data_IF_010590331060
#
_entry.id   IF_010590331060
#
_cell.length_a   1.000
_cell.length_b   1.000
_cell.length_c   1.000
_cell.angle_alpha   90.00
_cell.angle_beta   90.00
_cell.angle_gamma   90.00
#
_symmetry.space_group_name_H-M   'P 1'
#
loop_
_entity.id
_entity.type
_entity.pdbx_description
1 polymer ?
#
# COMPACT_ATOMS: atom_id res chain seq x y z
N UNK A 1 8.22 23.25 -18.50
CA UNK A 1 8.12 21.74 -17.91
C UNK A 1 7.27 20.68 -18.20
N UNK A 2 7.50 19.46 -18.12
CA UNK A 2 6.16 18.43 -18.26
C UNK A 2 5.35 18.44 -17.53
N UNK A 3 5.51 19.15 -16.16
CA UNK A 3 4.45 19.56 -14.88
C UNK A 3 3.88 20.64 -15.03
N UNK A 4 4.53 21.68 -15.96
CA UNK A 4 3.79 22.95 -16.04
C UNK A 4 2.54 22.82 -17.09
N UNK A 5 2.57 21.87 -18.02
CA UNK A 5 2.28 22.06 -19.43
C UNK A 5 0.66 21.51 -19.01
N UNK A 6 -0.52 22.49 -19.56
CA UNK A 6 -1.85 22.15 -19.36
C UNK A 6 -2.07 23.28 -17.78
N UNK A 7 -0.92 24.11 -17.33
CA UNK A 7 -1.16 24.95 -16.54
C UNK A 7 -1.55 25.92 -17.58
N UNK A 8 -3.14 26.35 -17.23
CA UNK A 8 -3.74 27.42 -18.55
C UNK A 8 -2.68 28.36 -17.61
N UNK A 9 -2.24 29.94 -18.42
CA UNK A 9 -1.60 31.01 -18.20
C UNK A 9 -2.02 31.65 -17.06
N UNK A 10 -3.42 31.29 -16.43
CA UNK A 10 -4.23 31.34 -15.31
C UNK A 10 -3.58 31.64 -13.79
N UNK A 11 -4.25 32.95 -13.12
CA UNK A 11 -4.39 33.12 -11.81
C UNK A 11 -4.17 32.80 -10.70
N UNK A 12 -2.62 32.61 -10.22
CA UNK A 12 -2.67 32.06 -8.87
C UNK A 12 -3.75 32.31 -7.72
N UNK A 13 -4.29 31.03 -7.36
CA UNK A 13 -5.35 31.13 -6.37
C UNK A 13 -4.87 31.23 -5.15
N UNK A 14 -3.79 31.17 -4.46
CA UNK A 14 -3.11 31.27 -2.99
C UNK A 14 -2.02 31.25 -3.01
N UNK A 15 -1.44 31.94 -2.36
CA UNK A 15 0.80 31.64 -2.17
C UNK A 15 -0.18 31.32 -0.36
N UNK A 16 0.51 30.65 -0.59
CA UNK A 16 0.79 29.80 1.05
C UNK A 16 2.62 29.44 1.41
N UNK A 17 3.16 30.69 2.20
CA UNK A 17 4.84 30.76 2.03
C UNK A 17 4.78 29.70 3.61
N UNK A 18 5.89 29.31 3.57
CA UNK A 18 6.33 28.39 5.03
C UNK A 18 6.14 29.15 6.46
N UNK A 19 5.93 30.38 6.56
CA UNK A 19 5.97 31.18 7.39
C UNK A 19 4.21 31.76 8.25
N UNK A 20 3.30 30.97 6.83
CA UNK A 20 1.88 30.89 6.75
C UNK A 20 1.30 29.39 7.52
N UNK A 21 2.38 28.48 7.85
CA UNK A 21 2.14 27.23 8.03
C UNK A 21 2.46 27.08 9.97
N UNK A 22 1.32 27.37 10.56
CA UNK A 22 1.29 26.94 11.95
C UNK A 22 1.34 25.51 12.04
N UNK A 23 2.39 25.34 13.01
CA UNK A 23 2.83 23.66 13.69
C UNK A 23 1.15 23.10 14.52
N UNK A 24 0.15 21.96 13.84
CA UNK A 24 -0.51 21.66 15.21
C UNK A 24 -0.07 21.52 16.71
N UNK A 25 -1.20 21.95 17.46
CA UNK A 25 -0.66 21.28 18.87
C UNK A 25 -1.55 19.94 19.02
N UNK A 26 -1.80 18.98 17.99
CA UNK A 26 -1.73 17.60 18.15
C UNK A 26 -0.82 17.00 17.67
N UNK A 27 0.63 16.17 18.34
CA UNK A 27 1.10 15.62 18.45
C UNK A 27 1.24 14.13 17.27
N UNK A 28 2.13 14.39 16.35
CA UNK A 28 1.95 13.00 15.68
C UNK A 28 2.86 12.04 16.32
N UNK A 29 2.08 10.73 16.83
CA UNK A 29 2.38 9.62 17.02
C UNK A 29 1.95 8.24 16.92
N UNK A 30 2.76 7.72 16.78
CA UNK A 30 2.71 5.78 16.88
C UNK A 30 1.55 5.10 18.03
N UNK A 31 0.95 5.68 18.86
CA UNK A 31 0.65 5.37 20.08
C UNK A 31 -0.58 4.72 19.80
N UNK A 32 -1.85 4.95 18.93
CA UNK A 32 -2.92 4.65 18.42
C UNK A 32 -2.72 3.55 17.66
N UNK A 33 -1.64 3.27 17.25
CA UNK A 33 -1.68 2.34 16.33
C UNK A 33 -1.85 2.13 14.78
N UNK A 34 -2.57 1.35 14.52
CA UNK A 34 -3.66 1.43 13.05
C UNK A 34 -4.05 0.29 12.89
N UNK A 35 -5.27 0.45 11.49
CA UNK A 35 -6.43 -0.20 11.46
C UNK A 35 -5.52 -1.03 10.22
N UNK A 36 -5.86 -2.04 9.90
CA UNK A 36 -5.59 -3.22 8.76
C UNK A 36 -7.12 -2.78 7.94
N UNK A 37 -7.24 -2.26 6.57
CA UNK A 37 -8.32 -2.11 5.61
C UNK A 37 -8.46 -2.80 4.61
N UNK A 38 -7.15 -3.61 3.71
CA UNK A 38 -7.39 -4.64 2.82
C UNK A 38 -6.10 -4.90 2.29
N UNK A 39 -5.83 -5.77 1.52
CA UNK A 39 -4.92 -6.23 0.72
C UNK A 39 -4.88 -6.54 -0.39
N UNK A 40 -3.78 -6.56 -1.68
CA UNK A 40 -3.69 -7.09 -3.03
C UNK A 40 -2.53 -7.19 -3.46
N UNK A 41 -2.43 -8.86 -4.38
CA UNK A 41 -1.36 -7.83 -5.14
C UNK A 41 -1.94 -7.71 -6.44
N UNK A 42 -0.69 -7.24 -7.14
CA UNK A 42 -1.24 -7.38 -8.52
C UNK A 42 -1.00 -8.50 -9.27
N UNK A 43 -1.84 -8.50 -10.42
CA UNK A 43 -0.96 -9.81 -11.68
C UNK A 43 -0.82 -9.48 -12.36
N UNK A 44 0.78 -9.60 -12.62
CA UNK A 44 1.18 -9.51 -13.86
C UNK A 44 0.85 -10.16 -15.50
N UNK A 45 -0.75 -9.18 -15.94
CA UNK A 45 -1.25 -9.21 -16.79
C UNK A 45 -2.08 -7.71 -17.80
N UNK A 46 -2.55 -8.01 -18.92
CA UNK A 46 -2.30 -7.15 -20.04
C UNK A 46 -3.77 -6.07 -19.45
N UNK A 47 -4.42 -6.63 -18.73
CA UNK A 47 -5.97 -6.88 -18.14
C UNK A 47 -5.21 -6.09 -16.47
N UNK A 48 -5.56 -5.00 -15.90
CA UNK A 48 -5.64 -4.36 -14.93
C UNK A 48 -6.13 -5.48 -13.78
N UNK A 49 -5.15 -6.22 -13.31
CA UNK A 49 -6.20 -7.28 -12.00
C UNK A 49 -5.38 -7.87 -11.12
N UNK A 50 -6.11 -7.59 -10.09
CA UNK A 50 -5.48 -7.75 -8.33
C UNK A 50 -5.73 -9.70 -8.23
N UNK A 51 -4.81 -9.96 -7.76
CA UNK A 51 -5.24 -10.67 -6.27
C UNK A 51 -6.08 -10.56 -4.79
N UNK A 52 -6.93 -10.72 -4.67
CA UNK A 52 -7.34 -10.01 -3.01
C UNK A 52 -7.75 -12.04 -2.06
N UNK A 53 -7.11 -11.49 -0.72
CA UNK A 53 -5.98 -9.97 -0.28
C UNK A 53 -5.17 -10.49 -1.04
N UNK A 54 -4.08 -11.46 -2.00
CA UNK A 54 -2.99 -11.66 -2.32
C UNK A 54 -2.29 -11.54 -1.21
N UNK A 55 -0.92 -12.50 -1.52
CA UNK A 55 0.04 -12.15 -0.89
C UNK A 55 2.01 -11.94 -0.90
N UNK A 56 2.45 -10.78 -0.23
CA UNK A 56 3.66 -10.78 -0.38
C UNK A 56 4.69 -12.47 -0.48
N UNK A 57 5.80 -11.95 -1.24
CA UNK A 57 6.56 -13.15 -1.71
C UNK A 57 7.12 -13.73 -0.06
N UNK A 58 7.43 -14.59 0.37
CA UNK A 58 8.09 -15.23 1.56
C UNK A 58 9.42 -15.33 1.67
N UNK A 59 10.13 -14.66 2.84
CA UNK A 59 11.10 -14.51 3.20
C UNK A 59 11.89 -15.86 3.02
N UNK A 60 13.15 -16.00 2.30
CA UNK A 60 13.62 -17.51 1.99
C UNK A 60 15.11 -17.40 1.20
N UNK A 61 15.71 -16.83 2.21
CA UNK A 61 17.03 -16.23 1.75
C UNK A 61 17.73 -17.55 1.38
N UNK A 62 18.87 -17.44 0.73
CA UNK A 62 20.03 -18.13 0.10
C UNK A 62 20.96 -18.60 1.11
N UNK A 63 21.83 -19.77 1.18
CA UNK A 63 22.86 -20.24 1.92
C UNK A 63 23.73 -18.70 0.97
N UNK A 64 24.86 -18.04 2.22
CA UNK A 64 25.61 -16.91 1.83
C UNK A 64 26.88 -17.73 2.07
N UNK A 65 28.06 -16.72 1.38
CA UNK A 65 27.91 -15.87 0.39
C UNK A 65 27.55 -15.74 -0.69
N UNK A 66 26.85 -14.65 -1.28
CA UNK A 66 26.42 -14.94 -2.96
C UNK A 66 26.83 -13.68 -3.18
N UNK A 67 26.38 -13.54 -4.76
CA UNK A 67 27.30 -12.48 -5.74
C UNK A 67 25.85 -12.23 -6.32
N UNK A 68 24.99 -11.02 -6.08
CA UNK A 68 24.11 -10.40 -6.94
C UNK A 68 24.62 -10.09 -8.42
N UNK A 69 23.89 -10.11 -9.27
CA UNK A 69 23.92 -9.15 -10.24
C UNK A 69 22.96 -8.04 -10.28
N UNK A 70 23.25 -6.86 -10.85
CA UNK A 70 22.39 -5.46 -11.05
C UNK A 70 21.53 -5.45 -11.69
N UNK A 71 20.83 -4.72 -11.00
CA UNK A 71 19.46 -5.38 -12.17
C UNK A 71 19.13 -4.48 -13.69
N UNK A 72 18.31 -5.25 -14.10
CA UNK A 72 18.29 -5.00 -15.97
C UNK A 72 17.07 -5.36 -16.12
N UNK A 73 16.55 -4.17 -17.42
CA UNK A 73 15.20 -4.25 -18.03
C UNK A 73 14.56 -3.25 -17.32
N UNK A 74 13.19 -3.11 -17.80
CA UNK A 74 12.13 -2.49 -17.44
C UNK A 74 11.62 -2.97 -16.10
N UNK A 75 11.50 -1.56 -15.30
CA UNK A 75 10.53 -1.91 -13.90
C UNK A 75 9.76 -0.43 -13.56
N UNK A 76 8.85 -0.65 -12.80
CA UNK A 76 7.59 0.29 -12.61
C UNK A 76 8.16 1.42 -11.61
N UNK A 77 8.15 2.49 -11.90
CA UNK A 77 8.37 3.33 -11.21
C UNK A 77 7.28 4.24 -10.34
N UNK A 78 5.60 3.70 -10.56
CA UNK A 78 4.48 3.62 -10.57
C UNK A 78 3.57 2.60 -11.14
N UNK A 79 3.64 1.69 -10.76
CA UNK A 79 2.52 0.50 -11.57
C UNK A 79 0.81 0.94 -11.35
N UNK A 80 0.85 1.84 -10.38
CA UNK A 80 -0.46 1.90 -9.96
C UNK A 80 -1.70 3.01 -10.70
N UNK A 81 -0.16 4.09 -11.36
CA UNK A 81 -0.65 5.16 -12.62
C UNK A 81 0.01 4.52 -13.77
N UNK A 82 0.71 3.59 -14.35
CA UNK A 82 0.43 2.70 -15.58
C UNK A 82 -0.80 2.36 -15.54
N UNK A 83 -1.11 1.06 -14.63
CA UNK A 83 -2.44 0.02 -15.04
C UNK A 83 -3.58 0.88 -14.79
N UNK A 84 -3.85 1.76 -14.02
CA UNK A 84 -5.45 2.60 -14.01
C UNK A 84 -4.87 3.87 -13.71
N UNK A 85 -4.48 4.53 -14.57
CA UNK A 85 -4.16 5.69 -14.81
C UNK A 85 -4.97 7.11 -14.23
N UNK A 86 -5.98 6.97 -14.16
CA UNK A 86 -7.54 7.94 -13.61
C UNK A 86 -7.66 7.47 -12.36
N UNK A 87 -7.64 6.61 -12.29
CA UNK A 87 -8.47 5.66 -10.61
C UNK A 87 -7.31 4.66 -9.63
N UNK A 88 -6.20 5.50 -9.51
CA UNK A 88 -5.24 5.05 -9.08
C UNK A 88 -5.64 4.22 -7.47
N UNK A 89 -6.50 4.54 -6.98
CA UNK A 89 -7.34 3.81 -5.49
C UNK A 89 -8.11 2.90 -5.78
N UNK A 90 -8.85 3.04 -7.52
CA UNK A 90 -9.64 1.77 -7.77
C UNK A 90 -9.34 0.44 -6.91
N UNK A 91 -8.34 -0.17 -7.07
CA UNK A 91 -8.05 -1.25 -6.42
C UNK A 91 -8.22 -1.32 -4.84
N UNK A 92 -7.68 -0.41 -4.22
CA UNK A 92 -8.33 -0.41 -2.94
C UNK A 92 -9.73 -0.82 -2.43
N UNK A 93 -10.62 0.17 -3.17
CA UNK A 93 -11.97 -0.22 -3.27
C UNK A 93 -12.31 -1.70 -3.66
N UNK A 94 -12.20 -1.98 -4.74
CA UNK A 94 -12.37 -3.34 -5.20
C UNK A 94 -11.88 -4.17 -3.92
N UNK A 95 -10.75 -4.42 -3.25
CA UNK A 95 -10.08 -5.08 -2.13
C UNK A 95 -10.82 -4.44 -0.95
N UNK A 96 -11.41 -3.47 -0.62
CA UNK A 96 -12.33 -3.39 0.61
C UNK A 96 -13.84 -4.00 0.30
N UNK A 97 -14.22 -3.51 -1.13
CA UNK A 97 -15.53 -4.93 -1.34
C UNK A 97 -15.33 -6.29 -0.87
N UNK A 98 -14.39 -6.99 -0.53
CA UNK A 98 -14.44 -8.69 -0.70
C UNK A 98 -13.69 -8.56 0.60
N UNK A 99 -13.08 -7.86 1.64
CA UNK A 99 -12.65 -8.16 2.68
C UNK A 99 -13.05 -6.95 3.47
N UNK A 100 -13.54 -6.24 3.47
CA UNK A 100 -14.20 -5.78 4.70
C UNK A 100 -15.33 -4.46 4.20
N UNK A 101 -16.64 -5.01 3.88
CA UNK A 101 -17.78 -4.49 2.84
C UNK A 101 -18.04 -3.13 3.51
N UNK A 102 -18.22 -3.07 4.52
CA UNK A 102 -19.00 -2.74 5.85
C UNK A 102 -17.90 -1.37 5.88
N UNK A 103 -16.98 -1.01 5.51
CA UNK A 103 -16.00 0.41 6.13
C UNK A 103 -16.54 1.11 4.49
N UNK A 104 -16.27 2.42 5.32
CA UNK A 104 -16.90 3.53 4.40
C UNK A 104 -15.44 4.39 5.08
N UNK A 105 -15.95 5.32 4.04
CA UNK A 105 -14.94 6.79 4.39
C UNK A 105 -15.24 8.45 4.80
N UNK A 106 -15.96 8.03 5.25
CA UNK A 106 -17.33 9.22 5.96
C UNK A 106 -15.91 10.14 6.50
N UNK A 107 -15.55 9.77 7.65
CA UNK A 107 -13.99 10.10 8.43
C UNK A 107 -12.88 10.17 8.21
N UNK A 108 -12.42 9.77 7.08
CA UNK A 108 -11.09 9.76 6.39
C UNK A 108 -10.86 11.17 5.80
N UNK A 109 -9.94 11.87 6.01
CA UNK A 109 -9.02 12.85 5.99
C UNK A 109 -8.62 13.06 4.58
N UNK A 110 -7.67 11.88 4.73
CA UNK A 110 -6.68 11.93 3.68
C UNK A 110 -6.38 10.10 3.25
N UNK A 111 -6.58 9.87 1.49
CA UNK A 111 -6.17 8.69 1.11
C UNK A 111 -5.32 9.17 0.65
N UNK A 112 -3.59 8.35 0.48
CA UNK A 112 -2.54 8.49 -0.09
C UNK A 112 -1.97 7.22 -0.10
N UNK A 113 -0.80 7.27 -0.92
CA UNK A 113 0.41 6.42 -0.91
C UNK A 113 1.89 6.53 -0.27
N UNK A 114 2.63 5.66 0.12
CA UNK A 114 3.41 5.92 1.29
C UNK A 114 4.39 6.68 0.74
N UNK A 115 5.02 6.38 -0.90
CA UNK A 115 5.86 7.15 -1.46
C UNK A 115 5.69 8.84 -1.83
N UNK A 116 4.51 9.29 -2.26
CA UNK A 116 3.61 10.50 -2.16
C UNK A 116 3.81 11.05 -0.68
N UNK A 117 3.57 10.57 0.49
CA UNK A 117 3.94 10.39 1.66
C UNK A 117 5.25 10.93 2.47
N UNK A 118 6.10 10.24 1.81
CA UNK A 118 7.67 10.26 1.97
C UNK A 118 8.07 11.21 1.36
N UNK A 119 7.56 11.65 -0.15
CA UNK A 119 8.07 13.13 -0.95
C UNK A 119 7.25 13.74 -0.36
N UNK A 120 6.14 14.15 0.41
CA UNK A 120 5.72 15.40 0.97
C UNK A 120 6.28 15.94 2.68
N UNK A 121 6.91 14.86 2.90
CA UNK A 121 7.98 14.61 4.05
C UNK A 121 8.84 14.99 3.74
N UNK A 122 9.83 14.49 2.85
CA UNK A 122 11.32 15.26 2.35
C UNK A 122 11.24 16.84 1.90
N UNK A 123 10.29 16.87 1.43
CA UNK A 123 9.66 18.45 1.30
C UNK A 123 9.62 19.56 2.16
N UNK A 124 8.76 19.21 3.09
CA UNK A 124 8.24 19.82 4.22
C UNK A 124 9.59 19.49 5.45
N UNK A 125 10.54 18.97 5.72
CA UNK A 125 11.73 18.96 6.40
C UNK A 125 12.89 20.11 5.73
N UNK A 126 12.59 20.13 4.27
CA UNK A 126 13.62 20.94 3.89
C UNK A 126 15.07 20.42 3.62
N UNK A 127 14.43 18.58 3.43
CA UNK A 127 15.72 17.71 3.14
C UNK A 127 16.04 18.55 1.44
N UNK A 128 17.77 18.53 1.24
CA UNK A 128 17.48 19.17 0.10
C UNK A 128 17.56 18.02 -1.27
N UNK A 129 16.91 18.27 -1.51
CA UNK A 129 15.93 16.90 -2.61
C UNK A 129 15.84 18.02 -3.64
N UNK A 130 16.65 18.17 -5.09
CA UNK A 130 16.86 19.26 -5.90
C UNK A 130 15.81 17.89 -6.65
N UNK A 131 15.18 16.89 -6.92
CA UNK A 131 13.96 16.18 -7.37
C UNK A 131 12.41 16.78 -7.07
N UNK A 132 12.23 17.33 -8.42
CA UNK A 132 11.36 18.27 -8.26
C UNK A 132 10.06 16.69 -8.36
N UNK A 133 8.96 17.14 -7.70
CA UNK A 133 7.59 15.91 -8.09
C UNK A 133 6.43 16.56 -8.32
N UNK A 134 5.41 15.70 -8.68
CA UNK A 134 4.00 16.13 -9.23
C UNK A 134 3.38 15.25 -8.19
N UNK A 135 2.05 15.76 -8.15
CA UNK A 135 0.66 14.97 -7.09
C UNK A 135 -0.52 15.41 -7.63
N UNK A 136 -1.85 14.43 -7.94
CA UNK A 136 -2.97 15.05 -8.46
C UNK A 136 -3.24 14.67 -7.09
N UNK A 137 -4.73 15.60 -6.74
CA UNK A 137 -5.09 16.52 -6.16
C UNK A 137 -6.99 16.32 -6.62
N UNK A 138 -7.46 15.09 -5.51
CA UNK A 138 -8.76 14.49 -5.85
C UNK A 138 -9.71 15.10 -4.62
N UNK A 139 -10.60 15.83 -4.88
CA UNK A 139 -11.68 16.28 -3.36
C UNK A 139 -13.19 15.09 -3.95
N UNK A 140 -13.30 14.34 -3.22
CA UNK A 140 -14.52 13.58 -2.57
C UNK A 140 -15.28 13.50 -1.67
N UNK A 141 -16.49 14.53 -1.40
CA UNK A 141 -16.77 14.88 -0.25
C UNK A 141 -15.88 15.96 0.21
N UNK A 142 -15.42 15.17 1.86
CA UNK A 142 -14.72 15.94 2.29
C UNK A 142 -13.33 15.20 2.37
N UNK A 143 -13.58 13.98 1.77
CA UNK A 143 -11.79 13.29 1.45
C UNK A 143 -11.04 13.58 0.52
N UNK A 144 -9.72 14.00 0.98
CA UNK A 144 -8.56 14.43 -0.13
C UNK A 144 -8.17 13.29 -0.60
N UNK A 145 -7.98 13.02 -1.72
CA UNK A 145 -6.70 11.82 -2.48
C UNK A 145 -5.90 12.00 -3.36
N UNK A 146 -5.08 11.69 -2.61
CA UNK A 146 -3.32 12.24 -2.99
C UNK A 146 -2.91 11.37 -4.09
N UNK A 147 -2.83 11.71 -5.65
CA UNK A 147 -2.31 10.53 -6.66
C UNK A 147 -0.94 10.99 -6.69
N UNK A 148 -0.30 9.55 -6.87
CA UNK A 148 0.65 10.04 -7.39
C UNK A 148 0.62 9.90 -8.76
N UNK A 149 2.07 10.94 -9.54
CA UNK A 149 2.46 11.06 -11.24
C UNK A 149 3.65 11.25 -11.33
N UNK A 150 4.01 10.23 -12.11
CA UNK A 150 5.96 10.38 -12.35
C UNK A 150 5.55 10.59 -14.08
N UNK A 151 6.62 11.49 -14.34
CA UNK A 151 6.90 11.62 -15.59
C UNK A 151 6.94 10.07 -16.57
N UNK A 152 7.58 9.16 -16.22
CA UNK A 152 7.86 8.03 -16.66
C UNK A 152 6.84 7.11 -15.50
N UNK A 153 6.10 6.19 -15.96
CA UNK A 153 5.67 5.15 -15.16
C UNK A 153 6.39 4.34 -14.58
N UNK A 154 7.89 3.64 -15.33
CA UNK A 154 8.81 3.26 -15.71
C UNK A 154 10.16 3.52 -16.09
N UNK A 155 11.00 2.91 -15.59
CA UNK A 155 12.31 2.92 -16.01
C UNK A 155 13.07 1.95 -16.67
N UNK A 156 14.02 1.85 -17.62
CA UNK A 156 14.69 0.96 -18.23
C UNK A 156 15.99 1.17 -17.97
N UNK A 157 16.58 1.70 -17.52
CA UNK A 157 17.88 1.62 -17.14
C UNK A 157 18.25 1.56 -15.00
N UNK A 158 17.46 0.54 -14.47
CA UNK A 158 17.78 0.83 -13.18
C UNK A 158 19.06 0.46 -13.11
N UNK A 159 19.72 1.13 -11.36
CA UNK A 159 20.97 1.51 -11.64
C UNK A 159 21.56 0.75 -9.80
N UNK A 160 20.81 -0.80 -9.49
CA UNK A 160 20.90 -1.13 -8.68
C UNK A 160 20.80 -2.63 -8.39
N UNK A 161 20.71 -2.89 -7.21
CA UNK A 161 20.55 -4.53 -7.11
C UNK A 161 19.57 -5.11 -6.26
N UNK A 162 18.82 -3.50 -5.99
CA UNK A 162 17.46 -4.10 -4.82
C UNK A 162 16.42 -5.04 -5.22
N UNK A 163 15.93 -5.46 -6.59
CA UNK A 163 15.00 -6.36 -7.11
C UNK A 163 15.55 -7.79 -7.34
N UNK A 164 16.77 -7.67 -8.16
CA UNK A 164 17.41 -9.25 -7.60
C UNK A 164 18.12 -9.47 -6.29
N UNK A 165 17.88 -8.81 -5.25
CA UNK A 165 18.01 -8.73 -4.13
C UNK A 165 16.64 -9.80 -3.43
N UNK A 166 15.45 -8.66 -3.53
CA UNK A 166 14.09 -9.14 -3.42
C UNK A 166 14.33 -10.75 -3.90
N UNK A 167 14.33 -10.84 -5.20
CA UNK A 167 13.65 -12.15 -5.97
C UNK A 167 14.52 -13.33 -5.47
N UNK A 168 16.12 -13.06 -4.82
CA UNK A 168 17.58 -14.21 -4.28
C UNK A 168 16.49 -14.47 -3.30
N UNK A 169 16.08 -13.22 -2.56
CA UNK A 169 15.69 -13.63 -0.86
C UNK A 169 14.68 -14.01 -0.60
N UNK A 170 13.77 -14.21 -1.50
CA UNK A 170 11.96 -14.11 -1.22
C UNK A 170 12.06 -15.29 -2.72
N UNK A 171 10.70 -16.12 -1.74
CA UNK A 171 10.04 -17.43 -2.62
C UNK A 171 8.76 -17.09 -3.36
N UNK A 172 8.07 -16.92 -4.32
CA UNK A 172 6.38 -16.42 -4.56
C UNK A 172 5.73 -17.78 -4.33
N UNK A 173 4.48 -17.59 -3.64
CA UNK A 173 3.50 -18.24 -3.33
C UNK A 173 3.27 -19.33 -4.70
N UNK A 174 2.89 -20.38 -4.75
CA UNK A 174 2.68 -21.14 -5.79
C UNK A 174 2.09 -20.95 -7.10
N UNK A 175 0.39 -20.72 -5.71
CA UNK A 175 -0.79 -19.80 -5.94
C UNK A 175 -0.94 -19.12 -6.69
N UNK A 176 0.03 -17.61 -6.48
CA UNK A 176 -0.07 -16.51 -7.43
C UNK A 176 1.36 -16.20 -7.82
N UNK A 177 1.86 -17.42 -8.74
CA UNK A 177 3.19 -17.40 -9.47
C UNK A 177 3.36 -16.06 -10.25
N UNK A 178 2.20 -15.45 -11.06
CA UNK A 178 2.22 -14.26 -11.62
C UNK A 178 2.25 -13.12 -10.94
N UNK A 179 1.67 -12.96 -9.37
CA UNK A 179 1.90 -11.99 -8.50
C UNK A 179 3.00 -10.67 -9.48
N UNK A 180 2.64 -9.57 -9.12
CA UNK A 180 3.41 -8.80 -8.97
C UNK A 180 3.64 -7.31 -8.38
N UNK A 181 3.82 -7.76 -6.94
CA UNK A 181 3.99 -6.03 -5.96
C UNK A 181 2.71 -6.73 -4.68
N UNK A 182 2.84 -6.07 -3.83
CA UNK A 182 2.33 -6.85 -2.83
C UNK A 182 1.69 -5.72 -2.04
N UNK A 183 0.63 -4.65 -1.95
CA UNK A 183 0.01 -4.08 -1.48
C UNK A 183 -0.92 -4.16 -0.50
N UNK A 184 -0.44 -3.34 0.94
CA UNK A 184 -1.43 -3.37 2.12
C UNK A 184 -2.16 -1.61 1.94
N UNK A 185 -3.37 -1.53 2.94
CA UNK A 185 -4.23 -0.52 3.15
C UNK A 185 -3.92 -0.58 4.50
N UNK A 186 -3.95 0.32 5.16
CA UNK A 186 -4.10 1.04 6.33
C UNK A 186 -4.48 2.14 6.85
N UNK A 187 -4.89 2.35 8.31
CA UNK A 187 -5.56 3.73 8.66
C UNK A 187 -5.15 3.85 9.87
N UNK A 188 -4.46 5.37 9.66
CA UNK A 188 -4.16 5.50 11.15
C UNK A 188 -4.58 6.65 11.44
N UNK A 189 -3.84 7.53 12.64
CA UNK A 189 -3.54 9.18 12.63
C UNK A 189 -2.69 9.64 12.84
N UNK A 190 -2.59 10.23 11.62
CA UNK A 190 -1.73 11.60 11.34
C UNK A 190 -1.42 13.21 12.03
N UNK A 191 -1.65 13.07 12.93
CA UNK A 191 -1.53 13.91 13.98
C UNK A 191 -3.28 14.51 14.22
N UNK A 192 -4.27 15.37 13.78
CA UNK A 192 -5.19 15.15 13.98
C UNK A 192 -6.04 14.81 12.47
N UNK A 193 -5.48 14.15 11.72
CA UNK A 193 -5.84 13.88 10.55
C UNK A 193 -6.19 12.51 10.31
N UNK A 194 -7.26 11.41 10.17
CA UNK A 194 -7.53 10.41 9.59
C UNK A 194 -6.93 9.82 8.52
N UNK A 195 -5.50 9.04 8.37
CA UNK A 195 -5.18 8.84 6.88
C UNK A 195 -5.51 7.59 6.94
N UNK A 196 -5.76 7.56 5.54
CA UNK A 196 -5.75 5.87 4.65
C UNK A 196 -4.43 5.85 3.96
N UNK A 197 -3.63 5.15 4.13
CA UNK A 197 -2.30 5.01 3.22
C UNK A 197 -2.11 3.15 3.06
N UNK A 198 -2.15 3.16 1.79
CA UNK A 198 -1.25 2.53 0.51
C UNK A 198 0.09 2.15 0.68
N UNK A 199 0.42 0.86 0.83
CA UNK A 199 1.84 0.82 0.72
C UNK A 199 2.48 -0.83 -0.23
N UNK A 200 3.48 -0.46 -0.54
CA UNK A 200 3.78 -1.93 -0.84
C UNK A 200 4.52 -2.40 -0.06
N UNK A 201 4.51 -3.88 -0.05
CA UNK A 201 4.90 -4.78 0.92
C UNK A 201 6.31 -5.97 0.12
N UNK A 202 7.29 -5.98 0.75
CA UNK A 202 8.53 -6.41 -0.42
C UNK A 202 8.27 -7.95 -0.05
N UNK A 203 8.22 -8.73 1.21
CA UNK A 203 7.74 -9.53 1.38
C UNK A 203 7.31 -10.20 3.10
N UNK A 204 7.50 -11.40 3.75
CA UNK A 204 6.73 -11.72 4.91
C UNK A 204 7.95 -12.99 5.30
N UNK A 205 7.94 -13.07 6.99
CA UNK A 205 8.35 -14.07 7.66
C UNK A 205 7.29 -14.83 8.17
N UNK A 206 7.99 -16.41 8.00
CA UNK A 206 6.96 -17.11 8.53
C UNK A 206 7.43 -17.61 9.74
N UNK A 207 5.77 -17.50 11.08
CA UNK A 207 6.75 -17.60 12.39
C UNK A 207 6.29 -19.41 11.94
N UNK A 208 7.85 -20.31 12.56
CA UNK A 208 7.32 -21.71 13.08
C UNK A 208 5.91 -22.28 13.89
N UNK A 209 5.00 -22.53 13.49
CA UNK A 209 3.85 -22.99 14.61
C UNK A 209 4.49 -23.75 15.73
N UNK A 210 4.36 -23.27 16.33
CA UNK A 210 5.09 -23.73 18.05
C UNK A 210 4.36 -25.27 17.80
N UNK A 211 5.43 -26.13 18.37
CA UNK A 211 5.00 -27.60 18.44
C UNK A 211 3.73 -27.66 19.12
N UNK A 212 2.68 -28.12 18.74
CA UNK A 212 1.59 -28.38 19.72
C UNK A 212 1.56 -29.27 20.44
N UNK A 213 1.46 -28.02 22.11
CA UNK A 213 0.56 -29.25 22.70
C UNK A 213 -0.19 -29.16 22.95
N UNK A 214 -0.60 -30.41 22.63
CA UNK A 214 -2.27 -31.14 22.93
C UNK A 214 -2.14 -31.26 24.60
N UNK A 215 -2.45 -30.25 24.80
CA UNK A 215 -2.99 -30.27 26.27
C UNK A 215 -3.92 -29.25 26.35
N UNK A 216 -4.99 -29.37 27.04
CA UNK A 216 -6.84 -28.73 27.86
C UNK A 216 -6.20 -27.40 28.06
N UNK A 217 -7.14 -26.55 27.45
CA UNK A 217 -7.69 -25.33 27.86
C UNK A 217 -7.11 -24.54 29.32
N UNK A 218 -6.54 -23.91 29.85
CA UNK A 218 -7.12 -22.67 30.79
C UNK A 218 -6.72 -21.55 30.44
N UNK A 219 -8.02 -20.65 30.18
CA UNK A 219 -7.94 -19.47 30.11
C UNK A 219 -7.18 -18.46 31.04
N UNK A 220 -6.01 -17.88 30.86
CA UNK A 220 -6.36 -16.46 31.34
C UNK A 220 -5.22 -15.39 30.62
N UNK A 221 -5.31 -14.63 30.08
CA UNK A 221 -4.27 -13.12 29.47
C UNK A 221 -3.65 -13.48 28.51
N UNK A 222 -4.18 -12.83 27.32
CA UNK A 222 -3.73 -11.59 26.48
C UNK A 222 -4.29 -11.61 25.26
N UNK A 223 -5.52 -10.66 25.01
CA UNK A 223 -6.32 -10.22 23.95
C UNK A 223 -4.93 -10.01 23.00
N UNK A 224 -4.52 -11.12 22.36
CA UNK A 224 -3.80 -10.78 20.92
C UNK A 224 -4.51 -10.51 19.97
N UNK A 225 -4.07 -9.90 18.76
CA UNK A 225 -4.51 -9.19 17.43
C UNK A 225 -5.21 -10.63 16.57
N UNK A 226 -4.26 -11.80 16.72
CA UNK A 226 -4.98 -12.80 16.18
C UNK A 226 -6.40 -13.32 16.54
N UNK A 227 -6.60 -12.84 17.42
CA UNK A 227 -8.52 -13.53 17.84
C UNK A 227 -9.69 -12.87 17.17
N UNK A 228 -8.85 -11.51 16.90
CA UNK A 228 -9.93 -10.69 16.33
C UNK A 228 -9.76 -10.68 14.77
N UNK A 229 -8.71 -11.04 14.25
CA UNK A 229 -8.34 -11.62 12.43
C UNK A 229 -8.89 -13.34 12.59
N UNK A 230 -9.20 -13.95 13.36
CA UNK A 230 -9.72 -15.38 13.53
C UNK A 230 -11.44 -15.11 13.31
N UNK A 231 -12.02 -14.31 14.23
CA UNK A 231 -13.48 -13.81 14.33
C UNK A 231 -13.66 -13.15 13.03
N UNK A 232 -12.99 -12.10 12.44
CA UNK A 232 -13.10 -11.52 10.98
C UNK A 232 -13.09 -12.38 10.08
N UNK A 233 -12.77 -13.53 9.61
CA UNK A 233 -12.88 -14.50 8.61
C UNK A 233 -13.85 -15.73 9.35
N UNK A 234 -14.21 -15.81 10.39
CA UNK A 234 -15.55 -16.75 10.99
C UNK A 234 -17.12 -16.29 10.87
N UNK A 235 -16.92 -14.70 10.67
CA UNK A 235 -18.31 -13.83 10.34
C UNK A 235 -18.26 -13.46 9.29
N UNK A 236 -18.21 -14.04 7.86
CA UNK A 236 -18.73 -13.29 6.67
C UNK A 236 -20.08 -13.80 6.93
N UNK A 237 -21.01 -12.60 7.75
CA UNK A 237 -22.53 -12.45 7.82
C UNK A 237 -22.87 -12.30 6.07
N UNK A 238 -24.07 -12.30 5.79
CA UNK A 238 -24.83 -11.78 4.49
C UNK A 238 -24.73 -10.55 4.26
N UNK A 239 -23.73 -9.74 3.55
CA UNK A 239 -24.13 -8.36 3.54
C UNK A 239 -25.21 -7.56 3.15
N UNK A 240 -26.26 -7.48 3.93
CA UNK A 240 -27.17 -7.00 3.99
C UNK A 240 -26.86 -5.15 2.94
N UNK A 241 -25.74 -4.85 3.47
CA UNK A 241 -25.58 -2.76 2.88
C UNK A 241 -24.22 -3.16 1.88
N UNK A 242 -23.78 -4.15 1.42
CA UNK A 242 -22.23 -4.37 0.26
C UNK A 242 -23.06 -2.95 -0.55
N UNK A 243 -21.80 -2.73 -0.82
CA UNK A 243 -22.43 -1.11 -2.18
C UNK A 243 -21.76 -2.19 -3.37
N UNK A 244 -22.96 -1.78 -4.23
CA UNK A 244 -23.47 -2.33 -5.32
C UNK A 244 -22.37 -1.38 -6.54
N UNK A 245 -21.19 -2.02 -7.01
CA UNK A 245 -20.51 -1.08 -7.80
C UNK A 245 -21.64 -1.10 -9.22
N UNK A 246 -21.68 -0.20 -9.78
CA UNK A 246 -22.63 0.03 -10.87
C UNK A 246 -21.86 0.26 -12.00
N UNK A 247 -20.74 1.02 -12.37
CA UNK A 247 -20.27 1.59 -13.10
C UNK A 247 -18.58 0.55 -13.63
N UNK A 248 -18.42 0.54 -14.82
CA UNK A 248 -17.38 -0.03 -15.11
C UNK A 248 -16.08 -0.37 -14.66
N UNK A 249 -15.46 -1.50 -14.00
CA UNK A 249 -14.75 -1.28 -13.37
C UNK A 249 -13.09 -1.49 -14.05
N UNK A 250 -12.50 -0.66 -13.86
CA UNK A 250 -11.33 -1.08 -14.80
C UNK A 250 -10.14 -1.61 -14.10
N UNK A 251 -10.59 -2.13 -12.53
CA UNK A 251 -9.52 -3.64 -11.89
C UNK A 251 -10.45 -4.65 -12.12
N UNK A 252 -9.92 -5.59 -12.21
CA UNK A 252 -10.05 -6.99 -12.65
C UNK A 252 -10.23 -8.05 -11.08
N UNK A 253 -11.06 -8.88 -10.17
CA UNK A 253 -10.64 -9.12 -9.43
C UNK A 253 -10.71 -11.01 -9.16
N UNK A 254 -9.76 -11.14 -8.68
CA UNK A 254 -9.52 -12.68 -8.67
C UNK A 254 -8.95 -12.56 -6.77
N UNK A 255 -10.34 -13.99 -6.02
CA UNK A 255 -9.93 -14.32 -4.91
C UNK A 255 -8.87 -15.29 -4.89
N UNK A 256 -7.89 -15.16 -4.11
CA UNK A 256 -6.67 -15.70 -4.25
C UNK A 256 -5.56 -15.31 -2.93
N UNK A 257 -4.52 -15.74 -2.67
CA UNK A 257 -3.57 -15.38 -1.48
C UNK A 257 -4.06 -15.80 -0.27
N UNK A 258 -3.49 -15.55 0.75
CA UNK A 258 -3.19 -15.58 1.93
C UNK A 258 -2.87 -14.42 2.84
N UNK A 259 -3.76 -14.22 3.80
CA UNK A 259 -3.23 -12.57 4.49
C UNK A 259 -2.73 -12.64 5.38
N UNK A 260 -1.25 -11.83 5.69
CA UNK A 260 0.09 -12.09 6.34
C UNK A 260 -0.13 -11.12 7.07
N UNK A 261 0.11 -11.14 8.72
CA UNK A 261 -0.37 -10.83 9.63
C UNK A 261 0.69 -9.39 9.20
N UNK A 262 0.40 -8.60 9.83
CA UNK A 262 1.62 -6.88 9.36
C UNK A 262 2.68 -6.80 10.09
N UNK A 263 2.80 -7.83 11.46
CA UNK A 263 3.89 -7.88 12.38
C UNK A 263 5.14 -8.83 11.43
N UNK A 264 4.42 -9.79 10.83
CA UNK A 264 5.02 -10.61 9.61
C UNK A 264 5.72 -10.40 8.57
N UNK A 265 5.29 -8.86 8.12
CA UNK A 265 5.64 -8.00 6.89
C UNK A 265 6.93 -7.65 6.71
N UNK A 266 7.42 -7.39 5.69
CA UNK A 266 9.04 -7.27 5.40
C UNK A 266 9.20 -5.96 4.60
N UNK A 267 10.17 -5.12 4.48
CA UNK A 267 10.35 -4.32 3.13
C UNK A 267 12.16 -4.75 3.39
N UNK A 268 12.23 -4.77 2.29
CA UNK A 268 13.74 -5.26 1.64
C UNK A 268 14.51 -3.97 1.28
N UNK A 269 15.95 -3.94 1.62
CA UNK A 269 16.85 -3.07 1.04
C UNK A 269 17.98 -3.28 0.77
N UNK A 270 18.88 -3.19 -0.46
CA UNK A 270 19.90 -3.21 -0.14
C UNK A 270 20.66 -2.10 -0.57
N UNK A 271 22.07 -1.80 0.04
CA UNK A 271 22.90 -0.14 0.04
C UNK A 271 24.06 -0.42 -0.57
#
# INVERSE_FOLDING_TARGET
SWMTKNIRKEKKVALILHTDVRASSIPVTSAEGYEFLCSYSWKQFVVSTIYVPGTPPRWNPPLLPIQLMKDKGAHWVDQHGDKVPRFQFEPVFQALAIMNPNVRFDDVDIVVNRNTLQKLYSFASFKRSYKQFYIDLDMVGKTLFIGRRERNASTTSPSGYGRNFENKFTSVDPSLVDADGHHRVVRYKLGALNAVVRMEVDGYYEVPAAPNDSSELNESSSKAPNEFFLNLLGTMEPANAAIVHHNPQHTAVIRGGMLVPHNQTLELKSN
#
